data_IF_432634678942
#
_entry.id   IF_432634678942
#
_cell.length_a   1.000
_cell.length_b   1.000
_cell.length_c   1.000
_cell.angle_alpha   90.00
_cell.angle_beta   90.00
_cell.angle_gamma   90.00
#
_symmetry.space_group_name_H-M   'P 1'
#
loop_
_entity.id
_entity.type
_entity.pdbx_description
1 polymer ?
#
# COMPACT_ATOMS: atom_id res chain seq x y z
N UNK A 1 0.86 53.50 22.08
CA UNK A 1 1.86 52.95 22.00
C UNK A 1 1.39 51.19 22.95
N UNK A 2 -0.14 51.12 22.61
CA UNK A 2 -1.17 49.92 22.92
C UNK A 2 -1.62 48.64 22.13
N UNK A 3 -1.75 49.22 20.82
CA UNK A 3 -2.08 48.08 19.61
C UNK A 3 -1.14 47.12 19.32
N UNK A 4 0.13 47.42 19.31
CA UNK A 4 0.84 45.95 18.90
C UNK A 4 0.83 44.97 19.84
N UNK A 5 1.20 44.92 20.98
CA UNK A 5 0.85 43.81 22.13
C UNK A 5 -0.42 43.29 22.50
N UNK A 6 -1.14 43.54 21.90
CA UNK A 6 -2.78 42.74 21.55
C UNK A 6 -2.88 42.47 20.42
N UNK A 7 -2.21 42.38 19.02
CA UNK A 7 -2.28 41.90 17.83
C UNK A 7 -1.62 40.68 18.13
N UNK A 8 -0.09 40.92 18.73
CA UNK A 8 0.98 39.69 18.88
C UNK A 8 0.27 38.42 19.59
N UNK A 9 -1.01 38.11 20.35
CA UNK A 9 -0.88 36.95 21.03
C UNK A 9 -1.98 36.49 20.11
N UNK A 10 -2.69 36.91 19.01
CA UNK A 10 -3.84 36.59 18.23
C UNK A 10 -2.73 36.32 16.77
N UNK A 11 -1.68 36.52 16.07
CA UNK A 11 -1.27 36.06 15.74
C UNK A 11 0.16 34.83 16.01
N UNK A 12 0.28 35.01 17.10
CA UNK A 12 1.07 33.70 17.67
C UNK A 12 0.39 32.67 17.63
N UNK A 13 -1.06 32.83 18.28
CA UNK A 13 -1.76 31.71 18.23
C UNK A 13 -2.71 30.56 16.69
N UNK A 14 -2.72 32.08 15.70
CA UNK A 14 -2.91 31.40 14.74
C UNK A 14 -1.78 30.48 13.91
N UNK A 15 -0.42 31.14 13.76
CA UNK A 15 0.92 30.51 13.97
C UNK A 15 0.70 29.14 13.95
N UNK A 16 0.68 28.75 15.79
CA UNK A 16 0.23 27.89 16.34
C UNK A 16 -0.45 26.91 15.78
N UNK A 17 -1.67 27.41 16.15
CA UNK A 17 -2.76 26.20 14.98
C UNK A 17 -2.18 25.30 13.84
N UNK A 18 -2.00 26.72 12.75
CA UNK A 18 -1.40 26.43 11.90
C UNK A 18 0.02 25.16 12.23
N UNK A 19 1.00 25.28 12.82
CA UNK A 19 2.16 24.58 13.24
C UNK A 19 1.40 22.76 13.60
N UNK A 20 0.21 23.28 14.13
CA UNK A 20 -0.19 21.57 14.81
C UNK A 20 -0.93 21.16 13.94
N UNK A 21 -1.71 21.76 12.62
CA UNK A 21 -2.68 21.07 11.39
C UNK A 21 -1.16 20.61 10.93
N UNK A 22 0.12 20.95 10.57
CA UNK A 22 0.94 20.79 9.86
C UNK A 22 1.39 19.16 10.54
N UNK A 23 1.54 19.07 11.72
CA UNK A 23 2.20 18.15 12.38
C UNK A 23 1.17 17.18 12.58
N UNK A 24 -0.12 17.69 12.83
CA UNK A 24 -1.10 16.63 12.48
C UNK A 24 -0.99 15.51 11.36
N UNK A 25 -1.04 16.27 10.36
CA UNK A 25 -1.19 16.19 8.71
C UNK A 25 -0.27 15.11 8.39
N UNK A 26 1.47 15.39 9.19
CA UNK A 26 2.41 14.50 8.90
C UNK A 26 2.31 12.96 9.95
N UNK A 27 1.32 13.07 10.71
CA UNK A 27 1.50 11.98 11.87
C UNK A 27 0.34 11.17 10.99
N UNK A 28 -0.14 11.31 9.90
CA UNK A 28 -1.40 10.14 9.41
C UNK A 28 0.27 9.19 8.61
N UNK A 29 -0.34 7.74 9.05
CA UNK A 29 0.35 6.92 8.55
C UNK A 29 0.27 6.94 6.76
N UNK A 30 0.74 7.42 5.88
CA UNK A 30 1.02 7.03 4.57
C UNK A 30 0.01 5.88 4.91
N UNK A 31 -1.23 5.50 3.90
CA UNK A 31 -1.56 4.03 4.25
C UNK A 31 -0.69 3.58 2.85
N UNK A 32 -0.13 2.90 3.29
CA UNK A 32 0.63 2.01 2.18
C UNK A 32 -0.34 0.53 2.42
N UNK A 33 -1.22 0.81 1.09
CA UNK A 33 -2.02 0.33 0.45
C UNK A 33 -1.69 -1.34 1.06
N UNK A 34 -2.15 -1.63 2.20
CA UNK A 34 -1.90 -3.15 2.83
C UNK A 34 -2.17 -4.23 2.13
N UNK A 35 -0.67 -4.98 0.99
CA UNK A 35 -0.38 -5.83 0.18
C UNK A 35 -1.24 -6.82 0.92
N UNK A 36 -2.33 -7.69 0.40
CA UNK A 36 -2.59 -9.02 0.54
C UNK A 36 -2.00 -10.10 0.12
N UNK A 37 -1.72 -11.23 0.60
CA UNK A 37 -0.89 -12.47 -0.55
C UNK A 37 -1.99 -13.82 -0.62
N UNK A 38 -2.05 -14.23 -1.48
CA UNK A 38 -2.94 -15.59 -1.58
C UNK A 38 -2.41 -16.56 -2.52
N UNK A 39 -1.42 -18.12 -2.20
CA UNK A 39 -1.19 -18.66 -2.50
C UNK A 39 -2.24 -19.50 -3.82
N UNK A 40 -1.91 -20.31 -4.51
CA UNK A 40 -3.16 -20.53 -5.82
C UNK A 40 -2.16 -22.25 -6.57
N UNK A 41 -1.82 -23.02 -5.64
CA UNK A 41 -1.18 -23.97 -5.76
C UNK A 41 -1.73 -24.76 -7.09
N UNK A 42 -2.78 -24.78 -7.38
CA UNK A 42 -3.65 -25.12 -8.42
C UNK A 42 -3.18 -24.69 -9.85
N UNK A 43 -2.64 -23.46 -10.07
CA UNK A 43 -1.88 -22.94 -11.08
C UNK A 43 -0.56 -23.04 -11.25
N UNK A 44 -0.04 -24.48 -11.41
CA UNK A 44 1.60 -24.70 -12.02
C UNK A 44 1.55 -23.70 -12.75
N UNK A 45 2.79 -22.61 -12.44
CA UNK A 45 3.91 -22.20 -12.94
C UNK A 45 4.85 -23.34 -13.99
N UNK A 46 5.76 -22.86 -14.90
CA UNK A 46 6.50 -23.48 -15.42
C UNK A 46 7.83 -22.47 -15.40
N UNK A 47 9.17 -23.24 -14.93
CA UNK A 47 10.39 -22.73 -14.83
C UNK A 47 11.06 -22.32 -16.69
N UNK A 48 9.73 -21.83 -16.98
CA UNK A 48 10.21 -21.85 -19.07
C UNK A 48 9.38 -20.80 -19.37
N UNK A 49 7.57 -20.70 -19.24
CA UNK A 49 6.57 -20.16 -19.95
C UNK A 49 5.08 -20.11 -19.25
N UNK A 50 5.00 -20.33 -17.72
CA UNK A 50 3.66 -20.20 -18.16
C UNK A 50 3.25 -19.01 -17.01
N UNK A 51 4.30 -17.82 -16.92
CA UNK A 51 3.48 -16.86 -16.68
C UNK A 51 2.41 -16.37 -17.50
N UNK A 52 1.78 -16.80 -18.09
CA UNK A 52 0.38 -16.07 -18.65
C UNK A 52 -0.52 -16.50 -18.49
N UNK A 53 -0.75 -17.59 -17.41
CA UNK A 53 -2.10 -17.49 -16.40
C UNK A 53 -2.02 -17.38 -15.53
N UNK A 54 -1.16 -17.01 -14.38
CA UNK A 54 -0.99 -16.28 -13.40
C UNK A 54 -1.16 -14.79 -13.25
N UNK A 55 -1.09 -14.01 -13.40
CA UNK A 55 -0.85 -13.09 -13.72
C UNK A 55 -2.46 -12.25 -14.25
N UNK A 56 -2.94 -13.42 -15.45
CA UNK A 56 -4.20 -12.90 -16.04
C UNK A 56 -5.07 -13.48 -15.07
N UNK A 57 -5.24 -14.56 -14.15
CA UNK A 57 -5.66 -15.24 -13.03
C UNK A 57 -5.68 -13.90 -12.12
N UNK A 58 -4.80 -13.24 -11.51
CA UNK A 58 -4.77 -12.37 -10.55
C UNK A 58 -5.59 -11.80 -10.77
N UNK A 59 -5.42 -11.41 -12.23
CA UNK A 59 -6.00 -9.32 -12.16
C UNK A 59 -7.68 -10.06 -12.51
N UNK A 60 -7.65 -11.30 -13.29
CA UNK A 60 -9.63 -11.80 -12.94
C UNK A 60 -9.88 -11.62 -11.50
N UNK A 61 -9.24 -11.84 -10.66
CA UNK A 61 -9.85 -12.50 -9.11
C UNK A 61 -10.12 -11.36 -8.24
N UNK A 62 -8.71 -10.54 -8.09
CA UNK A 62 -8.40 -8.98 -7.83
C UNK A 62 -8.70 -7.82 -8.52
N UNK A 63 -8.80 -7.89 -9.34
CA UNK A 63 -8.78 -6.70 -10.14
C UNK A 63 -7.81 -6.18 -10.98
N UNK A 64 -7.94 -4.79 -11.51
CA UNK A 64 -6.90 -4.49 -12.25
C UNK A 64 -5.42 -4.21 -11.31
N UNK A 65 -5.38 -4.02 -10.00
CA UNK A 65 -4.42 -4.20 -9.38
C UNK A 65 -3.41 -5.27 -9.03
N UNK A 66 -4.06 -6.75 -8.93
CA UNK A 66 -3.78 -7.91 -8.31
C UNK A 66 -2.45 -8.33 -9.54
N UNK A 67 -1.33 -8.42 -9.07
CA UNK A 67 -0.15 -8.64 -9.18
C UNK A 67 -0.10 -10.54 -9.07
N UNK A 68 0.49 -10.70 -9.88
CA UNK A 68 1.11 -12.61 -9.78
C UNK A 68 2.26 -13.06 -10.05
N UNK A 69 2.83 -13.66 -9.05
CA UNK A 69 4.19 -13.75 -9.02
C UNK A 69 4.26 -15.73 -9.03
N UNK A 70 5.42 -16.34 -9.23
CA UNK A 70 5.71 -17.64 -9.75
C UNK A 70 6.65 -17.97 -8.17
N UNK A 71 6.17 -18.78 -7.24
CA UNK A 71 7.10 -19.16 -6.14
C UNK A 71 7.36 -20.41 -5.85
N UNK A 72 8.53 -20.83 -6.03
CA UNK A 72 9.04 -22.07 -5.12
C UNK A 72 8.32 -22.13 -4.10
N UNK A 73 7.82 -22.90 -3.60
CA UNK A 73 7.50 -23.21 -2.26
C UNK A 73 8.16 -25.14 -1.79
N UNK A 74 8.48 -24.62 -0.55
CA UNK A 74 9.70 -25.85 0.17
C UNK A 74 8.77 -27.29 -0.10
N UNK A 75 8.27 -28.00 -0.14
CA UNK A 75 7.27 -29.55 0.43
C UNK A 75 6.06 -29.75 -0.96
N UNK A 76 6.14 -28.79 -1.61
CA UNK A 76 5.20 -29.12 -3.20
C UNK A 76 5.98 -29.23 -4.16
N UNK A 77 5.82 -29.95 -5.14
CA UNK A 77 6.35 -30.34 -6.50
C UNK A 77 6.06 -28.85 -7.67
N UNK A 78 7.01 -27.89 -8.14
CA UNK A 78 7.15 -27.01 -8.90
C UNK A 78 6.87 -25.99 -8.26
N UNK A 79 7.11 -24.66 -9.07
CA UNK A 79 6.49 -23.32 -8.85
C UNK A 79 5.07 -23.17 -8.95
N UNK A 80 4.68 -22.12 -8.14
CA UNK A 80 2.84 -21.95 -7.57
C UNK A 80 2.80 -20.09 -8.42
N UNK A 81 1.14 -20.40 -7.98
CA UNK A 81 1.36 -19.19 -8.38
C UNK A 81 0.63 -18.39 -7.00
N UNK A 82 1.02 -17.00 -6.80
CA UNK A 82 1.21 -16.19 -5.76
C UNK A 82 0.38 -14.79 -6.52
N UNK A 83 -0.83 -14.42 -5.63
CA UNK A 83 -1.46 -13.02 -5.56
C UNK A 83 -0.93 -12.27 -5.07
N UNK A 84 -0.55 -11.48 -5.39
CA UNK A 84 -0.38 -9.95 -4.45
C UNK A 84 -1.55 -9.15 -4.71
N UNK A 85 -2.16 -8.39 -3.87
CA UNK A 85 -3.27 -7.25 -4.39
C UNK A 85 -3.55 -6.79 -2.71
N UNK A 86 -3.91 -5.03 -3.29
CA UNK A 86 -4.34 -4.49 -2.07
C UNK A 86 -5.57 -5.39 -1.40
N UNK A 87 -5.27 -5.13 -0.23
CA UNK A 87 -6.40 -5.50 1.13
C UNK A 87 -6.86 -4.00 0.92
#
# INVERSE_FOLDING_TARGET
MLSLERIMPKLLTCVLIVVALFFVGTMIPSVESKTCYQIHPEILCDHGKVEPKCLPFCKKKFGPRGGGQCIDQIGFEGPFCACDYPC
#
